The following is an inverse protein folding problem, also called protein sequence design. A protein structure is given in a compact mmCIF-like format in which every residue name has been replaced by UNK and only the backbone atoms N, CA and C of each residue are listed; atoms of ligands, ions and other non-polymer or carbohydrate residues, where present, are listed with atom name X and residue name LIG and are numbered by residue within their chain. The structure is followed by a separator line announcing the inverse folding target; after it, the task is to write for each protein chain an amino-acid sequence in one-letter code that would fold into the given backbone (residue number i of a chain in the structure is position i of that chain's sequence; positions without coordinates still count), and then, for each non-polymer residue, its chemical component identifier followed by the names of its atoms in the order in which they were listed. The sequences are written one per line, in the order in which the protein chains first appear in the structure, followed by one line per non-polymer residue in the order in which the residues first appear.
data_IF_844522928181
#
_entry.id   IF_844522928181
#
_cell.length_a   1.000
_cell.length_b   1.000
_cell.length_c   1.000
_cell.angle_alpha   90.00
_cell.angle_beta   90.00
_cell.angle_gamma   90.00
#
_symmetry.space_group_name_H-M   'P 1'
#
loop_
_entity.id
_entity.type
_entity.pdbx_description
1 polymer ?
#
# COMPACT_ATOMS: atom_id res chain seq x y z
N UNK A 1 -3.24 13.42 -6.31
CA UNK A 1 -4.47 13.62 -6.23
C UNK A 1 -5.24 13.67 -5.34
N UNK A 2 -6.96 13.69 -5.34
CA UNK A 2 -8.00 14.13 -4.65
C UNK A 2 -7.53 12.67 -3.32
N UNK A 3 -7.92 12.43 -2.49
CA UNK A 3 -8.50 11.58 -1.35
C UNK A 3 -9.47 10.66 -2.34
N UNK A 4 -10.38 11.23 -2.66
CA UNK A 4 -11.27 9.70 -3.12
C UNK A 4 -11.57 9.38 -4.47
N UNK A 5 -10.06 9.90 -5.15
CA UNK A 5 -9.34 9.24 -6.38
C UNK A 5 -8.44 8.02 -6.31
N UNK A 6 -7.90 8.51 -4.70
CA UNK A 6 -6.89 7.64 -3.98
C UNK A 6 -7.55 6.38 -4.10
N UNK A 7 -9.02 6.19 -3.62
CA UNK A 7 -10.19 5.59 -3.19
C UNK A 7 -10.43 5.14 -4.52
N UNK A 8 -10.53 5.64 -5.07
CA UNK A 8 -11.13 4.59 -6.24
C UNK A 8 -10.33 4.04 -6.86
N UNK A 9 -8.89 4.41 -7.06
CA UNK A 9 -7.68 3.59 -7.72
C UNK A 9 -7.17 2.27 -6.78
N UNK A 10 -7.35 2.60 -5.67
CA UNK A 10 -7.31 1.71 -4.42
C UNK A 10 -7.96 0.33 -4.80
N UNK A 11 -9.86 0.32 -4.88
CA UNK A 11 -10.98 -0.34 -4.75
C UNK A 11 -10.78 -1.00 -6.38
N UNK A 12 -10.17 -0.03 -7.29
CA UNK A 12 -9.77 -1.01 -8.87
C UNK A 12 -8.61 -1.76 -8.73
N UNK A 13 -7.49 -1.78 -7.69
CA UNK A 13 -6.05 -2.56 -7.37
C UNK A 13 -6.72 -4.08 -6.56
N UNK A 14 -7.69 -3.82 -5.41
CA UNK A 14 -7.92 -4.76 -4.84
C UNK A 14 -9.01 -5.65 -5.78
N UNK A 15 -10.03 -5.32 -6.55
CA UNK A 15 -10.69 -6.19 -7.36
C UNK A 15 -9.88 -6.66 -8.48
N UNK A 16 -8.80 -5.88 -8.89
CA UNK A 16 -7.92 -7.04 -9.82
C UNK A 16 -7.57 -7.89 -9.22
N UNK A 17 -6.68 -7.84 -7.93
CA UNK A 17 -6.09 -8.70 -7.15
C UNK A 17 -7.18 -9.98 -6.68
N UNK A 18 -8.59 -9.68 -6.32
CA UNK A 18 -9.16 -10.90 -5.94
C UNK A 18 -9.47 -11.63 -7.16
N UNK A 19 -9.67 -10.55 -8.06
CA UNK A 19 -9.77 -11.45 -10.05
C UNK A 19 -8.70 -12.24 -10.16
N UNK A 20 -7.37 -12.09 -10.09
CA UNK A 20 -6.53 -12.63 -10.33
C UNK A 20 -6.05 -13.60 -9.68
N UNK A 21 -6.27 -13.31 -8.05
CA UNK A 21 -6.62 -15.22 -6.85
C UNK A 21 -7.64 -15.58 -7.75
N UNK A 22 -8.86 -15.54 -7.64
CA UNK A 22 -9.90 -16.30 -8.64
C UNK A 22 -9.54 -17.64 -10.17
N UNK A 23 -8.90 -16.40 -11.00
CA UNK A 23 -8.33 -17.06 -12.29
C UNK A 23 -7.01 -18.38 -11.85
N UNK A 24 -6.22 -17.53 -10.78
CA UNK A 24 -5.22 -18.70 -10.66
C UNK A 24 -3.98 -17.44 -10.64
N UNK A 25 -3.43 -17.62 -9.51
CA UNK A 25 -2.03 -16.81 -9.02
C UNK A 25 -1.13 -16.84 -9.40
N UNK A 26 -0.70 -18.40 -9.98
CA UNK A 26 0.47 -18.67 -10.83
C UNK A 26 0.84 -17.89 -12.49
N UNK A 27 -0.38 -18.21 -12.92
CA UNK A 27 -0.75 -17.32 -14.38
C UNK A 27 -0.89 -15.84 -13.99
N UNK A 28 -1.09 -15.13 -12.94
CA UNK A 28 -1.30 -13.88 -12.75
C UNK A 28 -0.26 -12.83 -12.31
N UNK A 29 0.65 -13.90 -11.85
CA UNK A 29 1.90 -13.07 -10.65
C UNK A 29 2.35 -11.72 -11.26
N UNK A 30 2.33 -10.87 -12.58
CA UNK A 30 2.88 -10.25 -13.01
C UNK A 30 1.76 -9.11 -12.76
N UNK A 31 0.55 -9.18 -12.72
CA UNK A 31 -1.32 -9.11 -12.39
C UNK A 31 -0.83 -8.33 -10.86
N UNK A 32 -0.46 -9.01 -11.02
CA UNK A 32 -0.61 -9.26 -8.73
C UNK A 32 0.18 -8.37 -8.32
N UNK A 33 1.42 -8.81 -8.53
CA UNK A 33 2.88 -7.65 -8.18
C UNK A 33 2.70 -6.48 -8.91
N UNK A 34 1.85 -6.01 -9.59
CA UNK A 34 1.29 -4.52 -10.72
C UNK A 34 0.23 -4.37 -9.57
N UNK A 35 -0.34 -4.74 -8.93
CA UNK A 35 -1.64 -4.20 -8.38
C UNK A 35 -1.80 -3.78 -6.84
N UNK A 36 -0.54 -5.16 -6.17
CA UNK A 36 -0.19 -4.71 -4.67
C UNK A 36 0.88 -3.79 -4.41
N UNK A 37 1.66 -3.33 -5.51
CA UNK A 37 2.70 -2.42 -5.18
C UNK A 37 1.73 -0.54 -5.76
N UNK A 38 1.12 -0.88 -6.63
CA UNK A 38 0.21 0.33 -6.38
C UNK A 38 -0.85 0.46 -5.84
N UNK A 39 -1.40 -0.51 -6.15
CA UNK A 39 -2.60 -0.44 -4.27
C UNK A 39 -2.26 -0.43 -2.89
N UNK A 40 -0.68 -0.86 -2.67
CA UNK A 40 -0.20 -0.01 -1.43
C UNK A 40 0.54 1.22 -1.73
N UNK A 41 0.83 1.80 -2.43
CA UNK A 41 0.65 3.33 -2.92
C UNK A 41 -0.51 4.48 -2.92
N UNK A 42 -1.25 3.97 -3.26
CA UNK A 42 -3.02 4.10 -3.12
C UNK A 42 -3.32 4.54 -1.79
N UNK A 43 -3.17 3.05 -1.13
CA UNK A 43 -3.31 3.15 0.38
C UNK A 43 -3.13 4.02 0.64
N UNK A 44 -1.64 4.08 0.91
CA UNK A 44 -0.23 4.68 1.77
C UNK A 44 -0.82 6.30 1.60
N UNK A 45 -1.37 6.57 0.02
CA UNK A 45 -1.82 8.19 0.15
C UNK A 45 -3.15 8.74 0.54
N UNK A 46 -3.91 7.65 0.80
CA UNK A 46 -5.31 7.85 1.02
C UNK A 46 -4.86 7.94 2.97
N UNK A 47 -4.11 7.12 3.48
CA UNK A 47 -3.92 6.97 4.80
C UNK A 47 -3.09 8.41 5.82
N UNK A 48 -2.30 9.02 4.54
CA UNK A 48 -1.74 10.67 4.59
C UNK A 48 -2.92 11.35 4.62
N UNK A 49 -3.70 11.31 3.48
CA UNK A 49 -4.50 12.37 3.49
C UNK A 49 -5.30 12.51 4.41
N UNK A 50 -5.85 11.32 5.42
CA UNK A 50 -6.58 11.08 6.51
C UNK A 50 -6.12 11.39 7.75
N UNK A 51 -4.66 11.51 7.62
CA UNK A 51 -3.87 12.12 8.60
C UNK A 51 -4.28 13.50 8.47
N UNK A 52 -4.29 14.32 7.53
CA UNK A 52 -3.78 15.18 6.90
C UNK A 52 -1.88 16.04 6.79
N UNK A 53 -1.59 14.84 6.70
CA UNK A 53 -0.28 15.04 6.47
C UNK A 53 0.32 15.64 4.96
N UNK A 54 -0.43 15.18 3.86
CA UNK A 54 -0.96 15.75 2.08
C UNK A 54 -2.16 16.28 2.30
N UNK A 55 -2.27 17.46 1.88
CA UNK A 55 -3.52 18.05 1.74
C UNK A 55 -3.42 18.65 0.19
N UNK A 56 -2.92 18.18 -0.32
CA UNK A 56 -2.80 18.89 -2.05
C UNK A 56 -3.51 18.16 -2.80
N UNK A 57 -4.10 18.85 -4.13
CA UNK A 57 -4.28 17.96 -5.26
C UNK A 57 -3.14 17.97 -6.61
N UNK A 58 -3.30 16.91 -5.89
CA UNK A 58 -1.75 16.57 -7.25
C UNK A 58 -0.95 15.84 -7.11
N UNK A 59 -0.37 15.40 -5.42
CA UNK A 59 0.35 14.26 -4.74
C UNK A 59 0.23 13.07 -5.24
N UNK A 60 0.87 12.30 -6.00
CA UNK A 60 1.20 11.25 -6.60
C UNK A 60 2.48 10.34 -5.48
N UNK A 61 2.19 9.54 -5.25
CA UNK A 61 3.03 8.35 -3.83
C UNK A 61 3.84 7.82 -4.71
N UNK A 62 4.45 8.31 -5.24
CA UNK A 62 5.40 7.05 -6.34
C UNK A 62 6.16 5.96 -5.91
N UNK A 63 5.51 4.76 -5.92
CA UNK A 63 6.06 3.45 -5.29
C UNK A 63 7.21 3.17 -5.14
N UNK A 64 8.35 3.92 -6.25
CA UNK A 64 9.92 3.63 -6.19
C UNK A 64 10.30 4.56 -4.70
N UNK A 65 9.98 5.04 -4.45
CA UNK A 65 10.57 5.93 -3.05
C UNK A 65 10.66 5.01 -2.29
N UNK A 66 9.88 3.77 -1.87
CA UNK A 66 10.32 2.95 -0.40
C UNK A 66 11.34 2.04 -0.76
N UNK A 67 12.06 1.93 -2.08
CA UNK A 67 13.65 1.46 -2.51
C UNK A 67 14.51 2.01 -1.55
N UNK A 68 14.33 3.19 -1.36
CA UNK A 68 15.62 3.74 -0.73
C UNK A 68 15.25 4.71 0.33
N UNK A 69 15.98 4.06 1.70
CA UNK A 69 15.72 5.17 2.94
C UNK A 69 16.09 6.33 2.08
N UNK A 70 17.12 6.86 1.68
CA UNK A 70 17.07 8.12 1.68
C UNK A 70 16.03 8.99 0.73
N UNK A 71 15.14 8.56 -0.34
CA UNK A 71 14.34 8.78 -1.01
C UNK A 71 13.17 9.24 0.35
N UNK A 72 12.51 8.08 0.95
CA UNK A 72 11.29 8.20 1.72
C UNK A 72 11.85 9.38 3.24
N UNK A 73 13.31 9.47 3.53
CA UNK A 73 12.95 10.39 3.85
C UNK A 73 12.95 11.97 3.49
N UNK A 74 13.65 12.00 2.13
CA UNK A 74 13.13 13.32 1.73
C UNK A 74 11.98 13.76 0.77
N UNK A 75 11.14 12.65 1.07
CA UNK A 75 9.55 12.64 0.60
C UNK A 75 8.99 12.72 1.50
N UNK A 76 8.97 12.10 2.53
CA UNK A 76 8.32 11.55 3.73
C UNK A 76 9.18 11.97 5.03
N UNK A 77 9.04 13.09 5.30
CA UNK A 77 10.31 13.84 6.46
C UNK A 77 9.17 14.24 7.57
N UNK A 78 7.87 13.74 7.83
CA UNK A 78 7.24 13.61 8.81
C UNK A 78 6.95 12.52 9.29
N UNK A 79 6.17 12.61 10.71
CA UNK A 79 6.07 11.38 11.25
C UNK A 79 4.62 11.13 11.25
N UNK A 80 4.23 9.19 11.44
CA UNK A 80 3.03 8.64 11.62
C UNK A 80 2.93 7.29 12.44
N UNK A 81 1.73 7.56 12.95
CA UNK A 81 1.97 6.22 13.83
C UNK A 81 2.05 5.13 12.93
N UNK A 82 2.87 3.91 13.81
CA UNK A 82 3.45 2.89 12.86
C UNK A 82 4.69 3.37 11.54
N UNK A 83 4.96 4.00 11.68
CA UNK A 83 5.74 4.48 10.37
C UNK A 83 7.03 3.34 9.74
N UNK A 84 7.60 3.22 11.06
CA UNK A 84 8.69 1.73 11.06
C UNK A 84 8.32 0.99 10.24
N UNK A 85 6.73 0.18 10.70
CA UNK A 85 5.73 -0.93 10.42
C UNK A 85 5.43 -1.02 9.13
N UNK A 86 4.76 0.43 8.55
CA UNK A 86 4.36 0.39 7.47
C UNK A 86 5.68 0.74 6.28
N UNK A 87 6.33 0.93 6.42
CA UNK A 87 7.74 1.49 5.37
C UNK A 87 8.10 0.11 5.23
N UNK A 88 8.24 -0.62 6.25
CA UNK A 88 9.25 -2.22 6.11
C UNK A 88 8.13 -2.59 5.09
N UNK A 89 6.36 -2.92 5.08
CA UNK A 89 5.66 -3.36 4.51
C UNK A 89 5.86 -3.24 2.92
N UNK A 90 6.30 -1.73 3.40
CA UNK A 90 6.00 -0.81 1.54
C UNK A 90 7.45 -1.32 0.90
N UNK A 91 8.48 -1.86 1.38
CA UNK A 91 9.79 -1.56 1.04
C UNK A 91 9.73 -3.65 0.74
N UNK A 92 9.17 -4.26 1.75
CA UNK A 92 9.07 -5.84 1.20
C UNK A 92 8.14 -5.80 -0.35
N UNK A 93 6.95 -5.25 -0.06
CA UNK A 93 5.56 -5.47 -1.24
C UNK A 93 6.98 -5.10 -2.40
N UNK A 94 7.64 -3.79 -2.74
CA UNK A 94 8.39 -3.46 -3.95
C UNK A 94 8.97 -4.46 -4.12
N UNK A 95 9.66 -4.82 -3.51
CA UNK A 95 10.72 -6.20 -3.59
C UNK A 95 10.30 -7.32 -4.14
N UNK A 96 8.74 -7.24 -3.75
CA UNK A 96 8.47 -9.01 -4.38
C UNK A 96 7.74 -8.23 -5.84
N UNK A 97 7.37 -7.14 -5.99
CA UNK A 97 6.66 -6.63 -7.33
C UNK A 97 7.77 -6.41 -8.04
N UNK A 98 9.07 -6.76 -7.98
CA UNK A 98 9.97 -6.59 -9.10
C UNK A 98 10.41 -8.19 -9.14
N UNK A 99 10.08 -8.62 -8.65
CA UNK A 99 10.76 -10.42 -8.81
C UNK A 99 9.32 -10.75 -9.28
N UNK A 100 8.11 -10.70 -9.36
CA UNK A 100 7.08 -11.33 -9.64
C UNK A 100 6.57 -9.93 -11.35
N UNK A 101 6.85 -8.82 -11.45
CA UNK A 101 6.57 -7.98 -12.28
C UNK A 101 7.76 -8.43 -13.89
N UNK A 102 9.26 -8.35 -13.09
CA UNK A 102 10.17 -8.49 -14.10
C UNK A 102 11.13 -9.73 -14.26
N UNK A 103 10.94 -10.59 -13.41
CA UNK A 103 11.66 -11.88 -13.17
C UNK A 103 10.65 -13.12 -14.14
N UNK A 104 11.83 -13.94 -13.78
CA UNK A 104 11.09 -15.67 -14.38
C UNK A 104 10.22 -15.84 -13.04
N UNK A 105 8.94 -16.73 -13.87
CA UNK A 105 7.96 -17.13 -13.53
C UNK A 105 8.26 -17.71 -11.82
N UNK A 106 7.67 -17.28 -10.62
CA UNK A 106 8.09 -17.68 -9.33
C UNK A 106 7.03 -18.48 -8.72
N UNK A 107 7.62 -19.56 -7.80
CA UNK A 107 6.61 -20.11 -7.10
C UNK A 107 5.86 -20.01 -6.24
N UNK A 108 4.40 -20.84 -6.17
CA UNK A 108 3.80 -20.07 -5.97
C UNK A 108 3.61 -19.72 -4.29
N UNK A 109 4.41 -20.23 -3.29
CA UNK A 109 4.76 -19.62 -2.22
C UNK A 109 5.14 -18.41 -1.69
N UNK A 110 6.14 -17.64 -2.91
CA UNK A 110 6.36 -16.02 -3.32
C UNK A 110 5.14 -15.44 -3.48
N UNK A 111 4.26 -15.81 -4.33
CA UNK A 111 3.27 -14.90 -4.72
C UNK A 111 2.44 -15.18 -3.60
N UNK A 112 1.95 -15.97 -2.46
CA UNK A 112 1.29 -15.93 -1.74
C UNK A 112 2.28 -15.16 -0.72
N UNK A 113 3.32 -14.90 -0.83
CA UNK A 113 4.06 -14.39 0.48
C UNK A 113 3.80 -12.77 -0.16
N UNK A 114 3.59 -12.21 -0.97
CA UNK A 114 3.58 -11.03 -1.58
C UNK A 114 2.18 -10.55 -1.35
N UNK A 115 0.68 -11.20 -1.34
CA UNK A 115 -0.37 -10.95 -1.16
C UNK A 115 -0.55 -10.54 0.13
N UNK A 116 -0.08 -11.71 1.06
CA UNK A 116 0.04 -11.28 2.36
C UNK A 116 0.78 -10.15 3.22
N UNK A 117 1.93 -9.81 2.41
CA UNK A 117 2.27 -8.49 2.51
C UNK A 117 1.52 -7.37 2.49
N UNK A 118 0.68 -7.58 1.23
CA UNK A 118 -0.39 -6.57 0.94
C UNK A 118 -1.55 -6.25 2.04
N UNK A 119 -1.94 -7.60 2.64
CA UNK A 119 -2.82 -7.55 3.46
C UNK A 119 -2.53 -7.18 4.84
N UNK A 120 -1.49 -7.64 5.24
CA UNK A 120 -0.86 -6.94 6.55
C UNK A 120 -0.57 -5.79 6.38
N UNK A 121 -0.33 -4.71 5.41
CA UNK A 121 -0.50 -3.34 5.36
C UNK A 121 -1.56 -2.99 5.50
N UNK A 122 -2.41 -3.24 4.95
CA UNK A 122 -3.93 -3.00 4.66
C UNK A 122 -4.38 -3.11 6.16
N UNK A 123 -4.28 -3.91 7.08
CA UNK A 123 -4.60 -4.44 8.29
C UNK A 123 -3.78 -3.04 9.41
N UNK A 124 -2.46 -2.93 9.04
CA UNK A 124 -2.14 -2.27 9.76
C UNK A 124 -2.88 -0.54 9.73
N UNK A 125 -2.82 -0.46 8.60
CA UNK A 125 -3.28 0.71 7.78
C UNK A 125 -4.86 1.45 8.48
N UNK A 126 -5.78 -0.05 8.07
CA UNK A 126 -7.26 0.23 9.04
C UNK A 126 -7.37 0.38 10.37
N UNK A 127 -6.27 -0.47 11.20
CA UNK A 127 -6.21 -0.11 12.05
C UNK A 127 -5.77 1.05 13.00
N UNK A 128 -5.05 1.66 12.11
CA UNK A 128 -4.65 2.92 12.61
C UNK A 128 -5.73 4.26 12.35
N UNK A 129 -6.45 3.73 11.45
CA UNK A 129 -7.70 5.00 11.21
C UNK A 129 -8.78 4.74 12.00
N UNK A 130 -9.21 3.00 12.22
CA UNK A 130 -10.24 2.75 12.71
C UNK A 130 -9.95 3.47 14.65
N UNK A 131 -8.85 3.50 14.91
CA UNK A 131 -8.61 4.41 15.91
C UNK A 131 -8.48 5.27 16.20
N UNK A 132 -7.73 6.41 15.43
CA UNK A 132 -8.04 7.89 15.44
C UNK A 132 -9.60 8.33 15.10
N UNK A 133 -10.51 7.81 14.70
CA UNK A 133 -11.89 7.69 14.47
C UNK A 133 -12.25 7.32 16.16
N UNK A 134 -12.03 6.50 17.26
CA UNK A 134 -12.50 6.26 18.33
C UNK A 134 -11.99 7.59 19.27
N UNK A 135 -10.51 8.21 18.88
CA UNK A 135 -10.39 9.13 19.84
C UNK A 135 -10.68 10.47 19.26
N UNK A 136 -11.06 10.88 17.96
CA UNK A 136 -11.72 11.81 17.99
C UNK A 136 -12.89 11.92 18.42
N UNK A 137 -14.03 10.77 18.52
CA UNK A 137 -15.04 10.54 19.31
C UNK A 137 -15.13 10.63 20.59
N UNK A 138 -13.24 10.14 21.14
CA UNK A 138 -13.53 10.38 22.72
C UNK A 138 -13.86 11.70 23.61
N UNK A 139 -13.03 12.35 22.82
CA UNK A 139 -12.85 13.76 23.04
C UNK A 139 -14.06 14.91 22.90
N UNK A 140 -14.98 14.12 22.91
CA UNK A 140 -16.31 15.03 22.93
C UNK A 140 -17.09 14.70 24.09
N UNK A 141 -16.56 14.80 25.28
CA UNK A 141 -17.14 14.73 26.76
C UNK A 141 -16.49 15.77 27.53
#
# INVERSE_FOLDING_TARGET
MKVEEHEKAYEEHKKNIDRAIEEGIENNQRNIGYNISQGSAELFAIFLHKLHKIQGSGDQIDHRIFKSDSLIKKKIPFDFPSKKEILDLMREIEEERNALCYGSRKPKERIEKAIKSFNALREVINKKLSKEEKDKNGKSK
#
